data_IF_226319806798
#
_entry.id   IF_226319806798
#
_cell.length_a   1.000
_cell.length_b   1.000
_cell.length_c   1.000
_cell.angle_alpha   90.00
_cell.angle_beta   90.00
_cell.angle_gamma   90.00
#
_symmetry.space_group_name_H-M   'P 1'
#
loop_
_entity.id
_entity.type
_entity.pdbx_description
1 polymer ?
#
# COMPACT_ATOMS: atom_id res chain seq x y z
N UNK A 1 37.21 5.93 16.26
CA UNK A 1 37.24 5.67 17.15
C UNK A 1 36.93 7.39 16.34
N UNK A 2 35.56 8.43 17.14
CA UNK A 2 35.31 9.54 16.82
C UNK A 2 34.51 9.70 15.62
N UNK A 3 33.14 9.19 15.42
CA UNK A 3 31.84 10.05 16.29
C UNK A 3 31.53 11.16 15.66
N UNK A 4 31.03 10.86 14.76
CA UNK A 4 29.48 11.65 13.98
C UNK A 4 28.08 11.31 14.77
N UNK A 5 27.94 11.45 16.44
CA UNK A 5 26.61 11.33 16.56
C UNK A 5 26.57 12.55 16.71
N UNK A 6 25.00 13.57 15.97
CA UNK A 6 24.78 14.65 16.32
C UNK A 6 23.45 13.93 16.72
N UNK A 7 23.19 13.33 18.28
CA UNK A 7 21.73 13.68 18.06
C UNK A 7 21.02 15.04 18.46
N UNK A 8 20.07 15.05 17.76
CA UNK A 8 18.73 16.27 18.17
C UNK A 8 17.46 16.04 17.89
N UNK A 9 17.12 15.44 18.90
CA UNK A 9 15.74 15.76 18.90
C UNK A 9 15.52 17.33 18.90
N UNK A 10 14.93 18.22 17.42
CA UNK A 10 14.83 19.50 17.37
C UNK A 10 13.74 19.61 16.65
N UNK A 11 12.69 19.72 17.58
CA UNK A 11 11.49 20.93 17.00
C UNK A 11 11.35 20.97 15.75
N UNK A 12 9.90 20.68 15.15
CA UNK A 12 9.47 20.55 13.98
C UNK A 12 9.08 21.60 13.31
N UNK A 13 9.81 22.65 13.63
CA UNK A 13 10.18 23.55 12.38
C UNK A 13 9.70 23.15 11.29
N UNK A 14 8.87 23.08 10.48
CA UNK A 14 8.82 23.09 8.64
C UNK A 14 9.66 23.71 8.57
N UNK A 15 10.74 22.83 7.99
CA UNK A 15 11.93 23.12 7.17
C UNK A 15 11.46 24.03 5.86
N UNK A 16 11.87 24.99 5.72
CA UNK A 16 11.58 25.56 4.24
C UNK A 16 11.67 24.76 3.24
N UNK A 17 10.87 24.74 2.60
CA UNK A 17 11.68 23.84 1.13
C UNK A 17 12.51 24.61 0.09
N UNK A 18 13.41 24.25 -0.63
CA UNK A 18 14.18 24.93 -0.97
C UNK A 18 13.45 24.85 -2.52
N UNK A 19 13.69 25.63 -3.27
CA UNK A 19 12.87 26.34 -4.81
C UNK A 19 13.91 26.40 -5.41
N UNK A 20 13.85 25.31 -7.16
CA UNK A 20 15.16 25.34 -7.89
C UNK A 20 13.78 25.46 -9.18
N UNK A 21 14.31 26.98 -9.82
CA UNK A 21 13.76 27.28 -10.90
C UNK A 21 15.15 27.52 -12.28
N UNK A 22 16.19 27.33 -12.03
CA UNK A 22 17.64 27.75 -12.78
C UNK A 22 18.72 27.04 -11.84
N UNK A 23 19.57 26.56 -13.18
CA UNK A 23 20.85 26.44 -12.42
C UNK A 23 21.99 27.25 -11.58
N UNK A 24 21.17 28.45 -11.37
CA UNK A 24 21.95 29.51 -10.35
C UNK A 24 21.55 29.17 -9.00
N UNK A 25 20.04 29.08 -8.71
CA UNK A 25 19.50 27.98 -7.89
C UNK A 25 20.32 27.02 -7.25
N UNK A 26 20.50 26.46 -8.05
CA UNK A 26 20.81 24.67 -8.09
C UNK A 26 21.99 25.18 -7.52
N UNK A 27 23.21 25.41 -7.90
CA UNK A 27 24.34 26.09 -7.74
C UNK A 27 24.22 26.65 -6.21
N UNK A 28 23.42 28.08 -5.94
CA UNK A 28 23.34 28.39 -4.50
C UNK A 28 22.76 27.44 -3.40
N UNK A 29 22.01 26.66 -3.78
CA UNK A 29 21.16 25.71 -2.60
C UNK A 29 22.63 24.69 -2.43
N UNK A 30 23.26 23.84 -3.40
CA UNK A 30 24.70 23.00 -3.26
C UNK A 30 25.57 23.59 -2.16
N UNK A 31 25.52 25.50 -2.41
CA UNK A 31 26.96 25.57 -1.61
C UNK A 31 26.01 26.01 -0.56
N UNK A 32 25.16 26.47 -0.10
CA UNK A 32 23.64 26.22 1.18
C UNK A 32 24.34 25.51 2.29
N UNK A 33 23.82 23.94 1.29
CA UNK A 33 24.19 22.50 2.00
C UNK A 33 25.51 22.11 2.40
N UNK A 34 26.07 23.10 1.92
CA UNK A 34 27.70 22.86 2.66
C UNK A 34 28.39 22.16 1.27
N UNK A 35 28.30 21.36 -0.23
CA UNK A 35 28.23 20.77 -1.10
C UNK A 35 29.82 21.87 -1.45
N UNK A 36 30.70 20.97 -1.81
CA UNK A 36 31.95 21.87 -2.56
C UNK A 36 32.13 21.43 -4.12
N UNK A 37 31.99 22.57 -5.19
CA UNK A 37 32.52 21.98 -6.49
C UNK A 37 32.78 23.12 -7.25
N UNK A 38 33.92 22.65 -7.62
CA UNK A 38 34.79 24.28 -7.82
C UNK A 38 34.99 23.56 -9.34
N UNK A 39 34.11 23.14 -10.16
CA UNK A 39 34.70 22.46 -11.27
C UNK A 39 34.06 24.18 -12.38
N UNK A 40 34.41 24.92 -13.27
CA UNK A 40 34.16 25.83 -14.04
C UNK A 40 33.14 25.86 -15.38
N UNK A 41 34.07 24.71 -16.09
CA UNK A 41 33.39 24.14 -16.78
C UNK A 41 32.17 23.16 -16.35
N UNK A 42 31.22 23.29 -17.81
CA UNK A 42 29.81 22.29 -16.79
C UNK A 42 29.78 20.95 -17.03
N UNK A 43 30.28 20.70 -18.07
CA UNK A 43 30.94 18.96 -18.20
C UNK A 43 31.74 18.53 -17.16
N UNK A 44 32.35 19.39 -16.49
CA UNK A 44 33.37 19.50 -15.27
C UNK A 44 32.12 19.19 -14.04
N UNK A 45 31.33 20.05 -14.13
CA UNK A 45 30.75 20.31 -12.74
C UNK A 45 29.49 19.62 -12.90
N UNK A 46 28.90 19.06 -14.26
CA UNK A 46 28.04 17.80 -14.29
C UNK A 46 28.13 16.57 -13.86
N UNK A 47 29.93 16.45 -13.84
CA UNK A 47 30.43 14.97 -13.82
C UNK A 47 30.57 14.87 -12.02
N UNK A 48 31.45 15.84 -11.42
CA UNK A 48 31.28 16.12 -10.33
C UNK A 48 29.95 15.92 -9.59
N UNK A 49 28.44 16.32 -9.91
CA UNK A 49 27.67 16.24 -9.66
C UNK A 49 27.25 14.88 -9.28
N UNK A 50 27.10 14.08 -10.58
CA UNK A 50 26.96 12.66 -10.31
C UNK A 50 27.86 11.95 -9.16
N UNK A 51 28.99 12.25 -9.31
CA UNK A 51 30.23 11.18 -8.56
C UNK A 51 29.56 11.97 -7.22
N UNK A 52 29.59 13.15 -6.56
CA UNK A 52 28.89 13.11 -5.15
C UNK A 52 27.26 12.55 -4.71
N UNK A 53 26.40 12.89 -6.06
CA UNK A 53 24.87 12.06 -5.47
C UNK A 53 25.29 10.45 -5.77
N UNK A 54 26.24 9.92 -6.40
CA UNK A 54 26.06 8.56 -6.74
C UNK A 54 25.20 7.91 -7.63
N UNK A 55 25.12 9.10 -8.86
CA UNK A 55 23.75 8.99 -9.86
C UNK A 55 24.43 8.89 -10.92
N UNK A 56 23.29 8.01 -11.90
CA UNK A 56 24.02 8.26 -13.72
C UNK A 56 23.97 9.38 -14.56
N UNK A 57 24.89 9.80 -15.32
CA UNK A 57 24.67 11.09 -15.64
C UNK A 57 23.77 11.57 -16.53
N UNK A 58 22.97 10.57 -16.70
CA UNK A 58 21.29 10.56 -17.52
C UNK A 58 20.38 11.30 -16.27
N UNK A 59 20.53 10.89 -14.87
CA UNK A 59 20.12 11.86 -13.99
C UNK A 59 20.00 13.45 -14.16
N UNK A 60 21.64 13.46 -13.97
CA UNK A 60 22.49 15.38 -13.97
C UNK A 60 21.64 15.75 -15.24
N UNK A 61 21.92 15.25 -16.73
CA UNK A 61 21.54 15.37 -17.90
C UNK A 61 20.01 16.04 -17.50
N UNK A 62 18.99 15.41 -16.76
CA UNK A 62 17.66 15.65 -17.11
C UNK A 62 17.33 16.46 -15.97
N UNK A 63 18.31 16.79 -14.67
CA UNK A 63 17.59 17.61 -14.06
C UNK A 63 18.43 19.27 -14.55
N UNK A 64 19.70 19.56 -15.41
CA UNK A 64 19.67 20.62 -16.13
C UNK A 64 18.73 20.77 -17.19
N UNK A 65 18.42 19.84 -17.85
CA UNK A 65 17.05 20.04 -18.77
C UNK A 65 15.87 20.78 -18.14
N UNK A 66 15.24 19.88 -17.12
CA UNK A 66 14.08 19.79 -16.18
C UNK A 66 14.39 21.82 -15.22
N UNK A 67 15.22 22.20 -15.33
CA UNK A 67 15.60 23.21 -14.37
C UNK A 67 15.75 24.79 -15.55
N UNK A 68 16.41 24.09 -16.45
CA UNK A 68 16.29 25.21 -17.85
C UNK A 68 15.00 25.44 -18.28
N UNK A 69 14.16 24.29 -18.37
CA UNK A 69 12.38 24.57 -18.21
C UNK A 69 12.15 26.14 -18.03
N UNK A 70 11.80 27.34 -18.58
CA UNK A 70 11.56 28.65 -18.03
C UNK A 70 10.35 28.12 -16.92
N UNK A 71 9.60 27.61 -17.08
CA UNK A 71 8.07 27.72 -16.56
C UNK A 71 7.99 27.07 -15.13
N UNK A 72 8.73 26.09 -14.53
CA UNK A 72 9.05 25.11 -13.87
C UNK A 72 9.77 25.96 -12.67
N UNK A 73 9.38 25.45 -11.39
CA UNK A 73 10.10 25.74 -10.02
C UNK A 73 9.77 24.41 -9.64
N UNK A 74 10.98 23.72 -9.36
CA UNK A 74 10.67 22.51 -8.31
C UNK A 74 11.04 23.04 -6.55
N UNK A 75 10.04 22.16 -6.32
CA UNK A 75 10.17 22.07 -4.60
C UNK A 75 10.48 20.94 -4.01
N UNK A 76 11.70 20.85 -3.39
CA UNK A 76 11.88 19.81 -2.69
C UNK A 76 12.81 20.35 -1.19
N UNK A 77 12.59 19.39 -0.23
CA UNK A 77 13.36 19.60 1.31
C UNK A 77 14.52 19.93 1.25
N UNK A 78 15.68 19.23 0.37
CA UNK A 78 16.82 19.36 0.22
C UNK A 78 17.25 18.81 -1.15
N UNK A 79 18.57 18.95 -1.71
CA UNK A 79 19.35 19.04 -2.69
C UNK A 79 18.89 17.51 -2.88
N UNK A 80 19.32 16.15 -2.00
CA UNK A 80 19.18 14.96 -2.54
C UNK A 80 17.86 14.37 -2.55
N UNK A 81 16.69 15.45 -2.19
CA UNK A 81 15.49 15.07 -2.07
C UNK A 81 15.04 15.75 -3.34
N UNK A 82 15.22 16.94 -4.39
CA UNK A 82 15.42 16.66 -5.72
C UNK A 82 16.00 16.16 -6.54
N UNK A 83 17.19 15.44 -6.01
CA UNK A 83 18.13 14.55 -7.08
C UNK A 83 16.91 13.19 -7.07
N UNK A 84 16.44 13.13 -6.01
CA UNK A 84 15.74 11.79 -5.87
C UNK A 84 14.05 11.98 -7.00
N UNK A 85 14.04 13.03 -6.96
CA UNK A 85 12.79 13.32 -7.86
C UNK A 85 13.36 13.16 -9.15
N UNK A 86 14.10 14.15 -9.37
CA UNK A 86 14.52 14.14 -10.79
C UNK A 86 14.80 12.70 -11.41
N UNK A 87 14.83 11.42 -10.45
CA UNK A 87 15.16 10.20 -10.41
C UNK A 87 14.22 9.10 -10.96
N UNK A 88 13.03 9.66 -10.33
CA UNK A 88 11.99 8.92 -9.85
C UNK A 88 10.98 9.48 -11.77
N UNK A 89 11.54 10.66 -11.80
CA UNK A 89 10.84 11.47 -12.93
C UNK A 89 11.06 10.08 -14.18
N UNK A 90 12.06 10.01 -14.31
CA UNK A 90 12.87 9.25 -15.10
C UNK A 90 12.42 7.67 -15.09
N UNK A 91 12.47 7.38 -13.99
CA UNK A 91 11.88 5.95 -13.87
C UNK A 91 10.47 5.83 -13.98
N UNK A 92 9.31 6.81 -13.60
CA UNK A 92 8.17 7.26 -14.30
C UNK A 92 8.14 6.38 -15.16
N UNK A 93 9.02 7.28 -16.00
CA UNK A 93 8.41 7.19 -17.96
C UNK A 93 8.43 6.09 -18.14
N UNK A 94 10.14 5.83 -18.12
CA UNK A 94 10.08 4.08 -18.35
C UNK A 94 9.49 3.37 -17.96
N UNK A 95 8.72 2.90 -16.32
CA UNK A 95 7.84 2.33 -16.21
C UNK A 95 6.88 2.56 -16.81
N UNK A 96 5.85 3.60 -17.28
CA UNK A 96 5.17 4.17 -18.27
C UNK A 96 4.57 3.53 -19.86
N UNK A 97 6.35 3.38 -20.23
CA UNK A 97 6.20 3.23 -22.00
C UNK A 97 6.28 1.86 -21.50
N UNK A 98 6.67 0.86 -20.71
CA UNK A 98 6.76 -0.52 -20.55
C UNK A 98 5.29 -0.66 -20.22
N UNK A 99 4.77 -0.33 -19.51
CA UNK A 99 3.62 -0.39 -19.20
C UNK A 99 2.59 -0.78 -20.15
N UNK A 100 2.30 0.42 -21.16
CA UNK A 100 2.05 1.07 -22.57
C UNK A 100 2.09 -0.13 -23.28
N UNK A 101 3.52 -0.29 -23.73
CA UNK A 101 3.66 -1.64 -24.49
C UNK A 101 3.26 -3.10 -24.64
N UNK A 102 3.08 -3.29 -22.75
CA UNK A 102 2.07 -4.73 -22.88
C UNK A 102 0.42 -4.40 -23.37
N UNK A 103 -0.33 -3.23 -22.50
CA UNK A 103 -1.48 -2.89 -22.88
C UNK A 103 -1.90 -2.80 -24.49
N UNK A 104 -1.28 -1.59 -24.57
CA UNK A 104 -1.47 -1.27 -26.26
C UNK A 104 -1.86 -2.41 -27.34
N UNK A 105 -1.59 -3.83 -26.73
CA UNK A 105 -1.86 -4.84 -27.78
C UNK A 105 -3.56 -5.27 -27.72
N UNK A 106 -3.76 -4.71 -26.39
CA UNK A 106 -5.39 -5.05 -25.93
C UNK A 106 -6.13 -4.24 -26.72
N UNK A 107 -7.55 -4.10 -27.67
CA UNK A 107 -8.71 -3.86 -28.19
C UNK A 107 -9.71 -3.22 -27.21
N UNK A 108 -10.02 -4.03 -26.27
CA UNK A 108 -10.91 -3.78 -25.44
C UNK A 108 -10.89 -4.36 -23.96
N UNK A 109 -10.63 -3.88 -22.81
CA UNK A 109 -10.14 -4.07 -21.50
C UNK A 109 -11.74 -3.84 -20.55
N UNK A 110 -12.07 -5.07 -20.30
CA UNK A 110 -13.17 -5.01 -19.51
C UNK A 110 -12.57 -5.53 -17.49
N UNK A 111 -13.44 -4.68 -16.91
CA UNK A 111 -12.96 -4.64 -15.42
C UNK A 111 -14.19 -5.00 -14.41
N UNK A 112 -14.48 -6.53 -13.86
CA UNK A 112 -15.22 -6.48 -12.83
C UNK A 112 -14.69 -6.05 -11.69
N UNK A 113 -15.79 -5.51 -10.67
CA UNK A 113 -15.62 -5.28 -9.19
C UNK A 113 -16.75 -5.61 -8.70
N UNK A 114 -16.72 -6.18 -7.55
CA UNK A 114 -18.18 -6.57 -6.28
C UNK A 114 -18.03 -5.23 -5.12
N UNK A 115 -19.04 -4.73 -5.51
CA UNK A 115 -19.28 -3.58 -4.42
C UNK A 115 -20.73 -4.26 -3.16
N UNK A 116 -19.54 -4.44 -2.39
CA UNK A 116 -20.30 -4.73 -0.89
C UNK A 116 -21.06 -4.03 -0.28
N UNK A 117 -20.60 -2.64 -0.29
CA UNK A 117 -21.56 -1.47 0.62
C UNK A 117 -22.22 -0.70 -0.34
N UNK A 118 -22.66 -0.80 -0.95
CA UNK A 118 -23.98 -0.45 -1.85
C UNK A 118 -25.36 -0.16 -0.78
N UNK A 119 -25.44 -1.28 -0.53
CA UNK A 119 -26.74 -1.14 0.55
C UNK A 119 -26.34 -0.50 1.97
N UNK A 120 -27.69 0.10 2.56
CA UNK A 120 -27.00 0.37 4.04
C UNK A 120 -27.33 -0.46 4.92
N UNK A 121 -26.39 -0.58 5.72
CA UNK A 121 -26.44 -2.21 6.77
C UNK A 121 -27.17 -1.19 8.36
N UNK A 122 -28.06 -2.12 9.07
CA UNK A 122 -28.75 -1.97 10.52
C UNK A 122 -27.99 -1.97 11.26
N UNK A 123 -27.74 -0.61 12.03
CA UNK A 123 -26.86 -0.64 13.40
C UNK A 123 -27.33 -1.95 14.64
N UNK A 124 -26.39 -2.85 15.09
CA UNK A 124 -26.72 -3.56 16.19
C UNK A 124 -26.45 -3.13 17.49
N UNK A 125 -27.11 -3.29 18.25
CA UNK A 125 -26.97 -3.11 19.62
C UNK A 125 -25.53 -3.75 20.20
N UNK A 126 -24.05 -2.69 20.87
CA UNK A 126 -22.86 -3.33 20.73
C UNK A 126 -22.36 -2.31 22.08
N UNK A 127 -23.23 -1.83 23.11
CA UNK A 127 -22.83 -1.05 24.18
C UNK A 127 -21.87 -2.13 25.32
N UNK A 128 -22.77 -3.47 25.49
CA UNK A 128 -21.63 -4.07 26.29
C UNK A 128 -20.87 -5.05 25.56
N UNK A 129 -20.54 -5.27 24.49
CA UNK A 129 -18.99 -5.28 23.86
C UNK A 129 -18.59 -4.12 23.91
N UNK A 130 -18.37 -3.20 23.14
CA UNK A 130 -17.52 -1.90 23.18
C UNK A 130 -16.37 -2.02 25.07
N UNK A 131 -17.30 -1.70 26.24
CA UNK A 131 -16.62 -1.84 26.90
C UNK A 131 -16.01 -2.75 27.35
N UNK A 132 -16.35 -4.21 26.79
CA UNK A 132 -15.52 -5.43 26.87
C UNK A 132 -14.39 -5.16 25.84
N UNK A 133 -14.39 -4.55 24.56
CA UNK A 133 -13.29 -4.59 23.78
C UNK A 133 -12.29 -3.51 24.17
N UNK A 134 -12.83 -2.05 24.86
CA UNK A 134 -11.78 -1.20 25.12
C UNK A 134 -11.23 -1.72 26.50
N UNK A 135 -11.40 -2.51 27.73
CA UNK A 135 -10.68 -2.56 28.56
C UNK A 135 -9.64 -3.95 28.01
N UNK A 136 -10.18 -5.21 26.83
CA UNK A 136 -8.99 -6.01 26.84
C UNK A 136 -8.18 -5.35 25.61
N UNK A 137 -8.20 -4.28 24.90
CA UNK A 137 -7.35 -3.29 24.24
C UNK A 137 -6.41 -2.73 25.18
N UNK A 138 -6.92 -2.07 26.24
CA UNK A 138 -5.71 -1.28 27.17
C UNK A 138 -5.35 -2.60 27.70
N UNK A 139 -5.64 -3.95 27.80
CA UNK A 139 -4.47 -5.01 28.53
C UNK A 139 -3.44 -5.09 27.85
N UNK A 140 -4.16 -5.99 26.41
CA UNK A 140 -3.09 -6.62 25.46
C UNK A 140 -2.17 -5.84 24.54
N UNK A 141 -2.78 -4.62 24.15
CA UNK A 141 -2.18 -3.55 23.31
C UNK A 141 -0.95 -2.75 23.49
N UNK A 142 -0.04 -2.52 22.39
CA UNK A 142 1.52 -1.73 22.93
C UNK A 142 1.75 -1.61 21.64
N UNK A 143 2.49 -0.27 21.46
CA UNK A 143 2.83 0.14 20.12
C UNK A 143 4.15 -0.87 19.96
N UNK A 144 4.79 -1.31 18.44
CA UNK A 144 5.57 -1.97 18.05
C UNK A 144 7.06 -1.40 18.13
N UNK A 145 7.76 -2.11 18.38
CA UNK A 145 9.09 -1.25 18.22
C UNK A 145 9.54 -1.06 16.68
N UNK A 146 10.68 -0.47 16.17
CA UNK A 146 10.91 -0.22 15.03
C UNK A 146 11.56 -1.72 14.44
N UNK A 147 12.44 -2.02 15.61
CA UNK A 147 12.96 -4.26 15.02
C UNK A 147 11.85 -4.93 14.80
N UNK A 148 10.62 -4.68 15.00
CA UNK A 148 9.31 -5.68 14.99
C UNK A 148 8.81 -5.49 13.73
N UNK A 149 8.51 -3.82 13.22
CA UNK A 149 7.88 -3.58 12.06
C UNK A 149 8.80 -3.85 10.61
N UNK A 150 9.90 -4.81 10.95
CA UNK A 150 10.51 -5.03 9.82
C UNK A 150 10.13 -6.15 9.18
N UNK A 151 9.67 -6.85 10.21
CA UNK A 151 8.54 -8.43 9.93
C UNK A 151 7.53 -7.94 9.45
N UNK A 152 6.90 -7.01 9.38
CA UNK A 152 5.67 -6.57 9.05
C UNK A 152 5.79 -5.88 7.09
N UNK A 153 7.15 -5.46 7.64
CA UNK A 153 7.97 -4.49 6.09
C UNK A 153 8.10 -5.46 5.03
N UNK A 154 8.83 -6.36 5.62
CA UNK A 154 9.06 -8.05 4.56
C UNK A 154 8.24 -8.64 4.32
N UNK A 155 7.02 -9.08 5.00
CA UNK A 155 5.91 -9.29 4.36
C UNK A 155 5.15 -8.46 3.18
N UNK A 156 4.81 -7.22 3.50
CA UNK A 156 4.74 -6.09 2.49
C UNK A 156 5.20 -6.33 1.36
N UNK A 157 6.87 -6.66 1.21
CA UNK A 157 7.23 -6.95 0.28
C UNK A 157 7.19 -8.36 -0.66
N UNK A 158 7.20 -9.26 -0.12
CA UNK A 158 6.83 -10.56 -0.12
C UNK A 158 5.57 -10.08 -1.09
N UNK A 159 4.27 -9.94 -0.64
CA UNK A 159 3.33 -10.01 -1.28
C UNK A 159 3.25 -8.68 -2.47
N UNK A 160 3.93 -7.29 -2.63
CA UNK A 160 4.28 -6.68 -3.66
C UNK A 160 5.13 -7.59 -4.52
N UNK A 161 5.92 -8.37 -4.27
CA UNK A 161 6.32 -9.13 -5.52
C UNK A 161 5.49 -9.72 -6.33
N UNK A 162 4.36 -10.77 -6.03
CA UNK A 162 4.26 -11.54 -6.02
C UNK A 162 2.52 -11.16 -6.74
N UNK A 163 1.86 -10.12 -6.40
CA UNK A 163 0.07 -9.95 -6.12
C UNK A 163 -0.07 -8.71 -6.61
N UNK A 164 -1.04 -8.35 -7.21
CA UNK A 164 -1.84 -7.21 -7.67
C UNK A 164 -2.43 -6.91 -6.71
N UNK A 165 -2.47 -5.19 -5.97
CA UNK A 165 -3.53 -4.05 -5.46
C UNK A 165 -4.84 -3.90 -6.16
N UNK A 166 -5.75 -3.70 -5.78
CA UNK A 166 -7.14 -3.43 -6.82
C UNK A 166 -6.40 -1.62 -7.07
N UNK A 167 -6.05 -1.22 -6.06
CA UNK A 167 -5.49 0.38 -6.43
C UNK A 167 -4.13 -0.02 -7.46
N UNK A 168 -3.70 -0.74 -8.23
CA UNK A 168 -2.67 -0.88 -8.99
C UNK A 168 -3.49 -0.94 -10.33
N UNK A 169 -4.83 -1.90 -10.26
CA UNK A 169 -5.81 -2.15 -11.66
C UNK A 169 -6.47 -0.52 -11.81
N UNK A 170 -6.89 0.08 -10.52
CA UNK A 170 -7.39 1.38 -10.27
C UNK A 170 -6.62 2.62 -11.01
N UNK A 171 -5.46 2.46 -10.92
CA UNK A 171 -4.22 2.92 -11.97
C UNK A 171 -4.19 3.20 -13.48
N UNK A 172 -4.49 1.68 -14.00
CA UNK A 172 -4.48 1.04 -15.09
C UNK A 172 -5.44 1.72 -16.00
N UNK A 173 -6.78 1.33 -14.74
CA UNK A 173 -7.80 2.22 -15.57
C UNK A 173 -7.91 3.71 -15.84
N UNK A 174 -6.94 4.40 -14.74
CA UNK A 174 -7.14 5.99 -15.51
C UNK A 174 -6.07 6.14 -16.02
N UNK A 175 -4.71 5.05 -16.57
CA UNK A 175 -4.28 5.30 -17.88
C UNK A 175 -4.74 5.16 -19.49
N UNK A 176 -5.84 4.56 -19.21
CA UNK A 176 -6.46 3.75 -20.57
C UNK A 176 -8.06 4.86 -20.69
N UNK A 177 -8.31 5.21 -19.68
CA UNK A 177 -9.27 5.88 -20.24
C UNK A 177 -9.07 7.43 -20.56
N UNK A 178 -9.51 7.68 -21.61
CA UNK A 178 -9.52 9.39 -22.25
C UNK A 178 -10.61 10.26 -21.67
N UNK A 179 -10.07 11.44 -21.19
CA UNK A 179 -11.55 12.41 -20.94
C UNK A 179 -12.52 12.76 -22.04
N UNK A 180 -13.58 12.29 -21.74
CA UNK A 180 -15.13 12.76 -23.00
C UNK A 180 -15.10 11.60 -23.36
N UNK A 181 -14.65 10.64 -23.63
CA UNK A 181 -15.07 9.04 -23.84
C UNK A 181 -16.27 8.66 -23.04
N UNK A 182 -17.44 7.93 -23.84
CA UNK A 182 -18.22 7.10 -22.98
C UNK A 182 -17.92 6.01 -22.96
N UNK A 183 -18.03 5.70 -21.35
CA UNK A 183 -17.23 4.58 -20.58
C UNK A 183 -18.52 3.83 -20.54
N UNK A 184 -18.40 2.34 -21.32
CA UNK A 184 -19.65 1.24 -20.57
C UNK A 184 -19.76 0.93 -19.83
N UNK A 185 -20.30 1.11 -18.89
CA UNK A 185 -20.57 0.63 -17.29
C UNK A 185 -22.09 -0.49 -17.28
N UNK A 186 -21.98 -1.18 -16.43
CA UNK A 186 -23.01 -1.79 -16.24
C UNK A 186 -23.11 -2.52 -14.47
N UNK A 187 -24.10 -2.99 -14.08
CA UNK A 187 -24.12 -3.48 -12.54
C UNK A 187 -25.07 -4.49 -12.83
N UNK A 188 -24.78 -5.58 -11.92
CA UNK A 188 -25.54 -7.27 -12.09
C UNK A 188 -26.03 -6.99 -10.45
N UNK A 189 -26.91 -6.67 -10.21
CA UNK A 189 -27.79 -6.39 -8.80
C UNK A 189 -27.78 -7.91 -8.06
N UNK A 190 -27.84 -9.02 -8.98
CA UNK A 190 -27.60 -10.38 -8.10
C UNK A 190 -25.89 -10.90 -7.61
N UNK A 191 -25.39 -10.53 -8.44
CA UNK A 191 -23.57 -10.68 -8.08
C UNK A 191 -23.44 -9.69 -7.43
N UNK A 192 -23.69 -8.31 -7.76
CA UNK A 192 -23.10 -7.29 -7.19
C UNK A 192 -22.15 -6.60 -7.60
N UNK A 193 -21.83 -7.14 -9.03
CA UNK A 193 -21.02 -7.04 -10.20
C UNK A 193 -21.11 -5.82 -10.76
N UNK A 194 -20.28 -4.15 -10.35
CA UNK A 194 -20.17 -3.74 -11.64
C UNK A 194 -18.96 -3.70 -12.74
N UNK A 195 -19.14 -4.19 -13.69
CA UNK A 195 -18.06 -4.02 -14.90
C UNK A 195 -18.17 -2.84 -15.73
N UNK A 196 -16.96 -2.54 -16.20
CA UNK A 196 -16.71 -1.62 -16.96
C UNK A 196 -15.98 -2.14 -17.78
N UNK A 197 -16.42 -1.85 -19.14
CA UNK A 197 -15.53 -1.87 -20.50
C UNK A 197 -15.27 -0.64 -21.07
N UNK A 198 -13.68 -0.68 -21.60
CA UNK A 198 -12.72 0.51 -21.79
C UNK A 198 -12.23 0.31 -23.43
N UNK A 199 -12.38 1.12 -23.95
CA UNK A 199 -11.33 0.62 -25.66
C UNK A 199 -10.16 1.47 -25.16
N UNK A 200 -9.02 0.40 -25.79
CA UNK A 200 -7.41 1.01 -25.26
C UNK A 200 -7.09 2.57 -26.05
N UNK A 201 -7.04 3.27 -25.91
CA UNK A 201 -6.29 4.25 -26.92
C UNK A 201 -5.61 4.01 -28.10
N UNK A 202 -5.87 4.45 -28.93
CA UNK A 202 -4.06 4.39 -29.94
C UNK A 202 -2.74 4.72 -29.64
N UNK A 203 -3.06 5.89 -28.29
CA UNK A 203 -1.62 6.59 -28.17
C UNK A 203 -1.27 6.97 -26.07
N UNK A 204 -0.55 6.77 -25.92
CA UNK A 204 0.05 6.80 -24.33
C UNK A 204 -0.68 8.17 -24.20
N UNK A 205 -1.59 8.03 -22.92
CA UNK A 205 -2.25 8.78 -22.24
C UNK A 205 -1.74 9.57 -20.74
N UNK A 206 -1.26 10.81 -20.66
CA UNK A 206 -0.63 11.40 -19.56
C UNK A 206 -1.70 12.23 -18.88
N UNK A 207 -3.01 12.54 -19.08
CA UNK A 207 -4.01 13.56 -18.91
C UNK A 207 -4.60 13.30 -17.37
N UNK A 208 -4.29 11.85 -16.91
CA UNK A 208 -4.92 11.71 -15.48
C UNK A 208 -3.62 11.62 -14.31
N UNK A 209 -3.04 12.40 -14.75
CA UNK A 209 -1.50 13.35 -13.90
C UNK A 209 -2.51 14.53 -13.64
N UNK A 210 -2.88 14.67 -12.63
CA UNK A 210 -3.59 16.09 -12.07
C UNK A 210 -2.68 16.62 -11.47
N UNK A 211 -1.46 16.36 -10.75
CA UNK A 211 -0.45 17.04 -10.17
C UNK A 211 0.45 18.03 -11.09
N UNK A 212 0.92 19.08 -10.67
CA UNK A 212 1.76 19.64 -11.58
C UNK A 212 3.30 19.11 -11.59
N UNK A 213 3.86 19.24 -12.44
CA UNK A 213 5.65 19.02 -12.37
C UNK A 213 6.23 20.01 -11.43
N UNK A 214 6.95 19.87 -10.81
CA UNK A 214 8.26 20.77 -9.93
C UNK A 214 7.49 20.62 -8.86
N UNK A 215 5.67 20.64 -8.81
CA UNK A 215 5.40 20.29 -6.74
C UNK A 215 5.29 19.19 -6.34
N UNK A 216 5.49 19.32 -5.18
CA UNK A 216 5.72 18.07 -4.50
C UNK A 216 4.30 17.07 -4.55
N UNK A 217 3.32 17.51 -4.90
CA UNK A 217 2.13 16.94 -5.03
C UNK A 217 2.08 15.69 -5.93
N UNK A 218 3.43 16.28 -6.93
CA UNK A 218 3.83 15.29 -7.96
C UNK A 218 5.16 14.80 -8.00
N UNK A 219 6.28 14.67 -7.17
CA UNK A 219 7.17 13.67 -6.33
C UNK A 219 6.27 13.27 -5.87
N UNK A 220 5.27 13.16 -5.33
CA UNK A 220 4.45 12.56 -4.12
C UNK A 220 3.64 10.92 -4.81
N UNK A 221 3.22 12.01 -6.39
CA UNK A 221 2.22 10.96 -7.09
C UNK A 221 3.35 10.17 -7.54
N UNK A 222 4.28 10.25 -8.34
CA UNK A 222 5.66 9.59 -8.21
C UNK A 222 5.66 8.09 -7.60
N UNK A 223 6.37 8.81 -6.31
CA UNK A 223 6.58 7.68 -4.95
C UNK A 223 5.58 6.78 -5.03
N UNK A 224 4.14 7.25 -5.43
CA UNK A 224 3.04 5.81 -5.00
C UNK A 224 2.52 5.47 -6.28
N UNK A 225 2.60 5.93 -7.13
CA UNK A 225 2.66 5.00 -8.71
C UNK A 225 3.91 4.33 -9.60
N UNK A 226 4.75 4.79 -9.33
CA UNK A 226 6.13 3.83 -9.34
C UNK A 226 6.19 2.01 -9.29
N UNK A 227 5.73 1.97 -7.60
CA UNK A 227 5.73 0.66 -7.47
C UNK A 227 4.47 -0.02 -7.73
N UNK A 228 3.24 0.99 -8.27
CA UNK A 228 2.04 0.34 -8.68
C UNK A 228 2.63 -0.10 -10.37
N UNK A 229 2.88 0.36 -10.91
CA UNK A 229 3.67 -0.03 -12.83
C UNK A 229 4.01 -0.88 -12.40
N UNK A 230 5.51 -0.97 -11.70
CA UNK A 230 6.14 -2.28 -11.88
C UNK A 230 5.32 -3.47 -11.08
N UNK A 231 4.62 -3.03 -9.93
CA UNK A 231 3.37 -4.69 -9.83
C UNK A 231 2.38 -4.85 -11.05
N UNK A 232 2.12 -4.00 -11.72
CA UNK A 232 1.45 -4.40 -13.12
C UNK A 232 2.26 -4.91 -14.51
N UNK A 233 3.27 -4.29 -14.23
CA UNK A 233 4.10 -5.15 -15.45
C UNK A 233 4.77 -6.22 -15.48
N UNK A 234 4.95 -6.83 -13.87
CA UNK A 234 5.47 -7.93 -13.51
C UNK A 234 4.32 -8.66 -13.36
N UNK A 235 3.21 -8.40 -12.82
CA UNK A 235 1.83 -9.91 -12.38
C UNK A 235 1.10 -9.49 -12.79
N UNK A 236 0.55 -8.50 -14.21
CA UNK A 236 -0.87 -8.21 -14.63
C UNK A 236 -1.41 -9.41 -15.15
N UNK A 237 -0.43 -10.46 -16.23
CA UNK A 237 -0.64 -11.74 -16.72
C UNK A 237 -1.37 -12.56 -16.15
N UNK A 238 -1.35 -12.28 -14.43
CA UNK A 238 -1.84 -13.35 -13.54
C UNK A 238 -3.30 -12.69 -13.63
N UNK A 239 -3.72 -12.03 -13.72
CA UNK A 239 -5.05 -11.62 -13.43
C UNK A 239 -5.94 -10.78 -15.35
N UNK A 240 -5.51 -10.32 -16.15
CA UNK A 240 -6.00 -11.00 -16.79
C UNK A 240 -6.11 -12.04 -18.12
N UNK A 241 -7.69 -12.60 -17.81
CA UNK A 241 -7.86 -13.52 -18.72
C UNK A 241 -8.10 -12.76 -19.93
N UNK A 242 -8.33 -13.83 -21.70
CA UNK A 242 -8.79 -13.60 -22.65
C UNK A 242 -10.05 -13.71 -22.84
N UNK A 243 -10.80 -12.78 -23.40
CA UNK A 243 -12.60 -12.83 -23.18
C UNK A 243 -12.80 -14.12 -24.20
N UNK A 244 -13.93 -15.40 -24.20
CA UNK A 244 -13.90 -16.23 -24.54
C UNK A 244 -14.61 -16.10 -26.13
N UNK A 245 -15.57 -14.93 -26.19
CA UNK A 245 -16.28 -14.74 -26.69
C UNK A 245 -15.58 -13.54 -27.92
N UNK A 246 -14.23 -12.93 -27.36
CA UNK A 246 -13.96 -11.84 -28.18
C UNK A 246 -12.47 -12.39 -27.78
N UNK A 247 -11.94 -12.38 -29.17
CA UNK A 247 -9.99 -12.90 -29.47
C UNK A 247 -9.59 -11.66 -28.65
N UNK A 248 -9.49 -9.89 -29.17
CA UNK A 248 -8.81 -9.30 -29.01
C UNK A 248 -9.43 -8.33 -27.16
N UNK A 249 -10.17 -9.01 -26.78
CA UNK A 249 -11.19 -8.42 -25.48
C UNK A 249 -10.54 -9.41 -24.55
N UNK A 250 -9.99 -8.53 -23.19
CA UNK A 250 -9.14 -9.17 -22.03
C UNK A 250 -10.10 -8.21 -20.97
N UNK A 251 -10.55 -9.04 -19.95
CA UNK A 251 -11.04 -9.23 -18.36
C UNK A 251 -10.35 -9.32 -17.49
N UNK A 252 -10.44 -8.44 -16.50
CA UNK A 252 -10.07 -8.68 -15.50
C UNK A 252 -10.66 -8.78 -14.34
N UNK A 253 -10.82 -9.34 -13.09
CA UNK A 253 -11.74 -9.10 -11.81
C UNK A 253 -11.13 -8.75 -10.81
N UNK A 254 -11.03 -7.52 -10.90
CA UNK A 254 -10.59 -6.92 -9.98
C UNK A 254 -10.54 -6.73 -8.39
N UNK A 255 -11.89 -7.97 -8.02
CA UNK A 255 -11.79 -8.36 -6.72
C UNK A 255 -11.22 -9.47 -6.41
N UNK A 256 -10.49 -9.93 -7.36
CA UNK A 256 -9.71 -11.51 -7.22
C UNK A 256 -7.96 -10.56 -6.74
N UNK A 257 -7.87 -9.34 -6.77
CA UNK A 257 -6.58 -8.38 -6.50
C UNK A 257 -6.46 -8.26 -4.82
N UNK A 258 -5.51 -8.03 -4.79
CA UNK A 258 -5.65 -7.69 -2.88
C UNK A 258 -5.93 -6.54 -2.46
N UNK A 259 -6.94 -5.98 -1.33
CA UNK A 259 -7.16 -4.97 -1.13
C UNK A 259 -6.55 -3.92 -0.52
N UNK A 260 -6.64 -2.24 -1.44
CA UNK A 260 -6.00 -1.35 -1.50
C UNK A 260 -5.54 -1.29 0.24
N UNK A 261 -6.14 -1.17 1.27
CA UNK A 261 -6.12 -1.24 2.55
C UNK A 261 -5.63 -2.38 3.39
N UNK A 262 -5.23 -3.40 2.74
CA UNK A 262 -4.92 -4.57 3.31
C UNK A 262 -4.11 -4.65 4.53
N UNK A 263 -4.68 -5.22 5.66
CA UNK A 263 -3.80 -5.30 6.92
C UNK A 263 -3.13 -6.43 7.05
N UNK A 264 -1.85 -6.61 7.61
CA UNK A 264 -1.02 -7.63 7.21
C UNK A 264 -0.69 -7.72 8.88
N UNK A 265 -0.73 -8.67 9.67
CA UNK A 265 -0.92 -9.44 10.72
C UNK A 265 0.17 -10.86 10.91
N UNK A 266 0.67 -10.86 11.82
CA UNK A 266 1.81 -12.07 12.42
C UNK A 266 2.07 -12.18 13.07
N UNK A 267 1.44 -13.67 13.96
CA UNK A 267 1.83 -13.93 15.51
C UNK A 267 2.75 -14.64 15.24
N UNK A 268 3.80 -14.52 16.53
CA UNK A 268 4.33 -15.59 17.10
C UNK A 268 3.57 -16.29 18.01
N UNK A 269 3.93 -18.00 17.95
CA UNK A 269 3.39 -18.80 19.09
C UNK A 269 3.76 -19.90 18.89
N UNK A 270 4.50 -20.57 20.06
CA UNK A 270 5.01 -21.84 20.19
C UNK A 270 6.28 -22.19 19.16
N UNK A 271 6.95 -20.89 19.21
CA UNK A 271 8.00 -20.88 17.93
C UNK A 271 7.59 -21.26 16.54
N UNK A 272 6.15 -20.73 16.66
CA UNK A 272 5.92 -20.75 14.83
C UNK A 272 5.31 -19.33 14.81
N UNK A 273 5.60 -18.97 13.33
CA UNK A 273 4.62 -17.95 12.92
C UNK A 273 3.60 -18.18 12.16
N UNK A 274 2.44 -17.34 12.63
CA UNK A 274 1.30 -17.17 11.55
C UNK A 274 1.21 -16.04 11.07
N UNK A 275 0.45 -16.66 9.50
CA UNK A 275 0.61 -14.80 8.73
C UNK A 275 -0.96 -15.05 8.18
N UNK A 276 -1.39 -13.53 8.48
CA UNK A 276 -2.52 -13.59 7.37
C UNK A 276 -2.63 -12.37 6.78
N UNK A 277 -3.26 -12.14 6.03
CA UNK A 277 -3.73 -10.59 5.74
C UNK A 277 -5.47 -10.37 5.19
N UNK A 278 -5.84 -9.25 5.94
CA UNK A 278 -7.28 -9.01 5.42
C UNK A 278 -7.68 -9.54 3.90
N UNK A 279 -9.21 -9.59 4.10
CA UNK A 279 -9.79 -9.42 2.64
C UNK A 279 -9.68 -11.28 2.36
N UNK A 280 -10.91 -11.60 1.30
CA UNK A 280 -11.33 -12.97 1.20
C UNK A 280 -9.95 -13.35 -0.03
N UNK A 281 -9.30 -12.94 -0.16
CA UNK A 281 -8.19 -13.71 -0.62
C UNK A 281 -6.87 -14.70 -0.48
N UNK A 282 -7.07 -15.97 -0.38
CA UNK A 282 -6.11 -16.75 -0.62
C UNK A 282 -4.02 -16.79 -0.65
N UNK A 283 -4.01 -16.74 0.50
CA UNK A 283 -2.71 -17.01 0.01
C UNK A 283 -1.93 -18.19 0.45
N UNK A 284 -1.01 -18.21 -0.06
CA UNK A 284 -0.05 -19.87 0.08
C UNK A 284 0.88 -19.84 1.51
N UNK A 285 0.26 -20.06 2.01
CA UNK A 285 1.10 -20.23 3.38
C UNK A 285 0.68 -19.31 4.26
N UNK A 286 -0.60 -18.89 4.36
CA UNK A 286 -1.69 -17.57 5.22
C UNK A 286 -2.64 -18.53 5.84
N UNK A 287 -2.93 -18.18 7.33
CA UNK A 287 -4.31 -18.24 7.67
C UNK A 287 -5.46 -18.05 7.17
N UNK A 288 -6.46 -18.73 6.28
CA UNK A 288 -7.39 -18.20 5.90
C UNK A 288 -8.71 -18.45 7.08
N UNK A 289 -9.84 -17.79 6.36
CA UNK A 289 -10.72 -17.73 7.10
C UNK A 289 -11.15 -18.53 6.96
N UNK A 290 -12.10 -19.63 7.97
CA UNK A 290 -12.94 -21.13 7.88
C UNK A 290 -14.39 -20.85 7.13
N UNK A 291 -14.86 -21.39 7.18
CA UNK A 291 -16.58 -21.43 6.69
C UNK A 291 -17.23 -21.09 7.81
N UNK A 292 -18.13 -20.13 7.44
CA UNK A 292 -19.07 -19.73 8.25
C UNK A 292 -19.37 -20.66 9.83
N UNK A 293 -20.00 -21.32 9.03
CA UNK A 293 -20.38 -22.71 9.75
C UNK A 293 -19.07 -23.58 10.77
N UNK A 294 -18.12 -23.25 10.71
CA UNK A 294 -16.65 -23.67 11.29
C UNK A 294 -16.51 -22.97 11.74
N UNK A 295 -16.26 -21.69 12.30
CA UNK A 295 -15.85 -20.08 12.86
C UNK A 295 -16.21 -20.65 14.13
N UNK A 296 -15.30 -20.71 14.96
CA UNK A 296 -15.16 -21.06 16.75
C UNK A 296 -15.33 -19.51 17.27
N UNK A 297 -14.91 -18.73 16.59
CA UNK A 297 -15.01 -17.11 16.99
C UNK A 297 -15.75 -16.25 16.63
N UNK A 298 -16.83 -15.14 16.68
CA UNK A 298 -17.44 -14.71 16.21
C UNK A 298 -16.59 -13.04 15.93
N UNK A 299 -17.07 -12.50 14.61
CA UNK A 299 -16.62 -11.22 14.27
C UNK A 299 -18.17 -10.59 14.49
N UNK A 300 -17.69 -9.17 14.11
CA UNK A 300 -19.23 -8.71 14.54
C UNK A 300 -18.97 -7.40 13.25
N UNK A 301 -20.17 -6.58 13.20
CA UNK A 301 -19.88 -5.24 11.74
C UNK A 301 -19.36 -4.51 12.71
N UNK A 302 -17.86 -4.30 11.59
CA UNK A 302 -17.26 -2.49 12.12
C UNK A 302 -17.24 -2.00 10.20
N UNK A 303 -17.82 -0.77 10.80
CA UNK A 303 -17.72 0.11 9.49
C UNK A 303 -16.23 0.59 9.01
N UNK A 304 -15.67 1.66 8.32
CA UNK A 304 -14.06 2.10 7.66
C UNK A 304 -13.94 3.25 8.98
N UNK A 305 -14.81 3.84 9.76
CA UNK A 305 -14.34 4.60 10.96
C UNK A 305 -13.92 3.42 12.51
N UNK A 306 -14.38 2.16 12.07
CA UNK A 306 -13.97 1.30 13.20
C UNK A 306 -15.01 1.72 14.27
N UNK A 307 -16.42 1.95 14.04
CA UNK A 307 -18.02 2.09 14.31
C UNK A 307 -18.25 1.10 14.36
N UNK A 308 -18.46 -0.24 15.94
CA UNK A 308 -18.55 -1.63 16.05
C UNK A 308 -20.21 -1.77 15.62
N UNK A 309 -20.91 -2.46 15.29
CA UNK A 309 -22.51 -2.61 15.01
C UNK A 309 -22.63 -2.42 13.41
N UNK A 310 -21.89 -1.51 12.43
CA UNK A 310 -22.82 -1.31 11.84
C UNK A 310 -21.42 -1.39 10.62
N UNK A 311 -21.33 -1.22 8.89
CA UNK A 311 -20.68 -1.95 8.11
C UNK A 311 -20.98 -2.98 7.67
N UNK A 312 -19.82 -3.77 7.53
CA UNK A 312 -19.76 -5.01 6.83
C UNK A 312 -19.12 -6.09 8.08
N UNK A 313 -19.39 -7.54 8.22
CA UNK A 313 -19.14 -8.26 9.01
C UNK A 313 -17.65 -8.35 8.96
N UNK A 314 -16.59 -8.75 9.79
CA UNK A 314 -14.86 -8.68 9.62
C UNK A 314 -14.48 -10.09 9.57
N UNK A 315 -15.43 -11.05 9.31
CA UNK A 315 -14.87 -12.45 9.11
C UNK A 315 -13.72 -12.88 8.31
N UNK A 316 -13.44 -11.97 7.28
CA UNK A 316 -12.07 -12.02 6.63
C UNK A 316 -10.82 -10.97 7.17
N UNK A 317 -10.69 -10.81 8.72
CA UNK A 317 -9.63 -9.65 9.28
C UNK A 317 -8.81 -10.46 9.24
N UNK A 318 -7.31 -10.68 9.65
CA UNK A 318 -6.23 -10.83 9.64
C UNK A 318 -6.06 -11.63 10.65
N UNK A 319 -6.39 -10.68 12.10
CA UNK A 319 -6.36 -10.93 12.96
C UNK A 319 -7.28 -12.52 13.13
N UNK A 320 -8.58 -12.28 12.85
CA UNK A 320 -9.68 -13.53 13.34
C UNK A 320 -9.20 -14.92 12.67
N UNK A 321 -8.63 -14.81 11.19
CA UNK A 321 -8.14 -16.02 10.59
C UNK A 321 -7.13 -16.47 11.59
N UNK A 322 -5.70 -15.60 12.23
CA UNK A 322 -4.86 -16.03 12.90
C UNK A 322 -5.44 -16.91 14.12
N UNK A 323 -6.10 -16.39 15.15
CA UNK A 323 -6.78 -16.83 16.62
C UNK A 323 -7.64 -18.14 15.94
N UNK A 324 -8.24 -18.18 14.75
CA UNK A 324 -9.28 -19.28 14.12
C UNK A 324 -7.68 -20.99 14.07
N UNK A 325 -6.80 -20.43 13.50
CA UNK A 325 -6.17 -21.36 12.77
C UNK A 325 -5.05 -21.81 14.20
N UNK A 326 -4.58 -21.04 14.75
CA UNK A 326 -4.08 -21.56 16.67
C UNK A 326 -5.16 -22.42 17.05
N UNK A 327 -6.50 -21.90 16.98
CA UNK A 327 -7.38 -22.76 18.29
C UNK A 327 -7.67 -24.06 17.82
N UNK A 328 -7.34 -24.07 16.24
CA UNK A 328 -7.66 -25.30 15.18
C UNK A 328 -6.40 -26.41 15.43
N UNK A 329 -5.38 -26.01 15.99
CA UNK A 329 -3.95 -26.27 15.64
C UNK A 329 -3.55 -26.75 17.12
N UNK A 330 -4.62 -26.34 18.59
CA UNK A 330 -4.54 -26.99 19.53
C UNK A 330 -5.17 -27.63 19.76
N UNK A 331 -6.66 -27.72 19.04
CA UNK A 331 -7.72 -29.06 19.29
C UNK A 331 -7.32 -30.07 18.51
N UNK A 332 -6.33 -30.03 17.72
CA UNK A 332 -5.40 -31.15 17.16
C UNK A 332 -4.32 -31.50 17.65
N UNK A 333 -4.34 -30.37 18.69
CA UNK A 333 -2.77 -31.25 19.73
C UNK A 333 -1.39 -30.93 18.99
N UNK A 334 -1.62 -30.18 17.91
CA UNK A 334 -0.39 -30.05 17.12
C UNK A 334 0.58 -29.08 18.12
N UNK A 335 -0.65 -27.29 18.69
CA UNK A 335 -0.29 -26.78 19.71
C UNK A 335 -0.45 -26.76 21.00
N UNK A 336 0.51 -26.48 21.78
CA UNK A 336 0.10 -26.41 23.50
C UNK A 336 -0.98 -25.21 23.68
N UNK A 337 -1.92 -25.44 24.58
CA UNK A 337 -2.88 -24.71 24.97
C UNK A 337 -2.03 -24.32 26.47
N UNK A 338 -1.27 -23.39 26.51
CA UNK A 338 -0.49 -22.58 27.25
C UNK A 338 0.96 -21.60 26.72
N UNK A 339 1.30 -20.56 27.42
CA UNK A 339 2.53 -19.92 27.02
C UNK A 339 1.88 -18.59 26.69
N UNK A 340 2.94 -18.21 25.65
CA UNK A 340 2.95 -16.75 24.97
C UNK A 340 2.32 -16.79 23.52
N UNK A 341 1.89 -15.56 23.26
CA UNK A 341 1.28 -15.69 22.05
C UNK A 341 1.58 -14.04 21.53
N UNK A 342 2.29 -13.67 20.82
CA UNK A 342 2.47 -12.09 20.50
C UNK A 342 2.00 -11.68 18.90
N UNK A 343 1.14 -10.92 18.69
CA UNK A 343 0.44 -10.66 17.49
C UNK A 343 0.99 -9.04 17.32
N UNK A 344 1.44 -9.81 15.94
CA UNK A 344 1.95 -8.27 15.10
C UNK A 344 1.31 -7.66 14.36
N UNK A 345 0.47 -5.90 14.30
CA UNK A 345 -0.80 -6.14 13.05
C UNK A 345 -0.08 -4.59 12.42
N UNK A 346 -0.48 -4.55 11.16
CA UNK A 346 0.04 -2.93 10.60
C UNK A 346 -0.82 -2.13 11.38
N UNK A 347 -1.99 -2.22 11.45
CA UNK A 347 -3.04 -1.45 12.16
C UNK A 347 -3.71 -1.80 13.79
N UNK A 348 -3.69 -0.99 14.57
CA UNK A 348 -4.44 -1.41 15.92
C UNK A 348 -5.66 -2.16 15.52
N UNK A 349 -6.21 -3.31 15.87
CA UNK A 349 -7.55 -4.21 15.45
C UNK A 349 -8.24 -3.29 15.90
N UNK A 350 -9.03 -3.21 14.89
CA UNK A 350 -10.52 -3.38 15.02
C UNK A 350 -11.44 -3.92 16.76
N UNK A 351 -12.60 -3.15 16.51
CA UNK A 351 -13.23 -3.69 18.25
C UNK A 351 -14.00 -5.15 17.83
N UNK A 352 -13.93 -5.72 16.49
CA UNK A 352 -14.59 -7.01 16.17
C UNK A 352 -13.25 -7.77 16.42
N UNK A 353 -12.25 -7.33 16.18
CA UNK A 353 -10.81 -8.50 16.07
C UNK A 353 -10.81 -8.70 17.70
N UNK A 354 -10.68 -7.13 18.46
CA UNK A 354 -10.73 -7.30 19.97
C UNK A 354 -11.86 -8.68 20.99
N UNK A 355 -12.80 -8.33 20.30
CA UNK A 355 -13.79 -9.29 20.52
C UNK A 355 -13.19 -11.15 20.28
N UNK A 356 -12.63 -11.00 19.18
CA UNK A 356 -12.07 -12.64 18.99
C UNK A 356 -11.01 -12.50 19.88
N UNK A 357 -10.14 -11.69 19.98
CA UNK A 357 -8.99 -12.22 20.89
C UNK A 357 -9.49 -12.37 22.22
N UNK A 358 -10.46 -11.58 22.88
CA UNK A 358 -10.98 -12.07 23.88
C UNK A 358 -11.82 -13.46 24.18
N UNK A 359 -12.85 -13.66 23.38
CA UNK A 359 -13.23 -14.43 22.84
C UNK A 359 -11.88 -16.03 23.20
N UNK A 360 -11.12 -16.27 22.10
CA UNK A 360 -9.45 -16.71 22.58
C UNK A 360 -8.79 -16.99 23.59
N UNK A 361 -9.12 -16.14 24.32
CA UNK A 361 -8.57 -16.12 25.55
C UNK A 361 -9.20 -16.30 27.03
N UNK A 362 -10.55 -16.52 26.68
CA UNK A 362 -11.59 -17.38 27.44
C UNK A 362 -11.21 -18.58 27.20
N UNK A 363 -11.26 -18.84 26.13
CA UNK A 363 -11.26 -20.34 25.31
C UNK A 363 -10.10 -20.84 25.94
N UNK A 364 -8.68 -20.41 25.74
CA UNK A 364 -7.51 -20.63 26.06
C UNK A 364 -6.84 -19.86 27.65
N UNK A 365 -7.23 -19.84 28.22
CA UNK A 365 -6.88 -19.52 29.81
C UNK A 365 -5.65 -19.26 29.70
N UNK A 366 -4.29 -20.32 29.67
CA UNK A 366 -3.19 -20.50 29.40
C UNK A 366 -2.16 -19.43 28.83
N UNK A 367 -2.89 -19.34 27.72
CA UNK A 367 -2.19 -18.41 26.63
C UNK A 367 -2.35 -16.71 27.30
N UNK A 368 -1.02 -16.10 27.38
CA UNK A 368 -0.88 -14.56 27.33
C UNK A 368 -0.71 -14.54 26.38
N UNK A 369 -1.80 -13.46 25.37
CA UNK A 369 -1.94 -12.76 24.15
C UNK A 369 -1.18 -11.47 24.46
N UNK A 370 -0.37 -10.82 23.49
CA UNK A 370 -0.07 -9.46 23.19
C UNK A 370 0.07 -9.27 21.93
N UNK A 371 -0.89 -7.75 22.14
CA UNK A 371 -0.74 -7.10 20.47
C UNK A 371 0.43 -6.11 20.27
N UNK A 372 1.09 -6.11 19.32
CA UNK A 372 1.61 -4.86 18.62
C UNK A 372 1.64 -4.28 17.43
N UNK A 373 1.16 -3.29 17.85
CA UNK A 373 0.81 -2.40 16.75
C UNK A 373 1.30 -1.10 15.93
N UNK A 374 1.48 -0.79 14.49
CA UNK A 374 1.96 0.09 14.00
C UNK A 374 1.21 1.14 13.99
N UNK A 375 0.73 1.58 13.37
CA UNK A 375 -0.81 2.79 13.99
C UNK A 375 -2.00 2.63 14.18
N UNK A 376 -2.18 3.80 14.55
CA UNK A 376 -4.05 3.67 15.19
C UNK A 376 -5.38 3.62 13.83
N UNK A 377 -5.98 3.62 13.61
CA UNK A 377 -7.09 3.84 13.03
C UNK A 377 -7.66 5.25 13.04
N UNK A 378 -7.57 5.59 11.88
CA UNK A 378 -7.35 7.36 11.48
C UNK A 378 -6.41 8.44 11.96
N UNK A 379 -5.16 7.75 12.04
CA UNK A 379 -3.84 8.18 11.67
C UNK A 379 -3.57 8.06 10.65
#
# INVERSE_FOLDING_TARGET
MNAIQKNTLSNKRKKQRIKISSLNDFKCELKKEGYEINELDEEGFKREVAKIFKVDNSVVESLYTCISEDEITYRANDIMDLIDYIKKMILFENEHNRLWEKISKIKTLTVDRIEYEREPSVQDNVDDLLRTVEEVASEVSRVISEEDKIKLRDLEKELDKEYLYAKDIELLKKMVIIKGEEIKETYNTGTRTKTISIEIPKKVNHQYITAKRGTVQYHDYLNNNIPRMQRLIKNIHKYINVDEEESDAYKIHQSEALQDSINIAVAVYDEKEFRAISGSNEIINYCSAPPLEKANFKSSKVNKLGKLGIGYDRVNDSEKKIFEEIHRQIEEKSLKNEGSLILYSKWKPCPSCYSVINQFRKRHPGIKVQVRYVKKYGE
#
